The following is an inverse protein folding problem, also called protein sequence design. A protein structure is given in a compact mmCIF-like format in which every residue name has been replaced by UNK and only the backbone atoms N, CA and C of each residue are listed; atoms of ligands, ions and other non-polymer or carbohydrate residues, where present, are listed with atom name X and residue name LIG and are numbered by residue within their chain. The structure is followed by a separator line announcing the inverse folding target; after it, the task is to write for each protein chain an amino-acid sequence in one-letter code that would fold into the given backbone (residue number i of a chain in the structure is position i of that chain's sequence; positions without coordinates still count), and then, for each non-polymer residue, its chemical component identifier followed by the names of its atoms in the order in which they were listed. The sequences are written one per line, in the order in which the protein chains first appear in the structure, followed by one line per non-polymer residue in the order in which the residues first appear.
data_IF_664903298815
#
_entry.id   IF_664903298815
#
_cell.length_a   1.000
_cell.length_b   1.000
_cell.length_c   1.000
_cell.angle_alpha   90.00
_cell.angle_beta   90.00
_cell.angle_gamma   90.00
#
_symmetry.space_group_name_H-M   'P 1'
#
loop_
_entity.id
_entity.type
_entity.pdbx_description
1 polymer ?
#
# COMPACT_ATOMS: atom_id res chain seq x y z
N UNK A 1 -15.55 -14.00 -20.05
CA UNK A 1 -16.73 -13.71 -18.63
C UNK A 1 -16.45 -13.56 -17.31
N UNK A 2 -16.39 -13.02 -16.28
CA UNK A 2 -15.96 -13.36 -14.82
C UNK A 2 -16.92 -13.95 -14.47
N UNK A 3 -16.35 -15.06 -13.78
CA UNK A 3 -17.48 -15.84 -13.03
C UNK A 3 -17.96 -15.22 -12.20
N UNK A 4 -19.17 -15.30 -11.59
CA UNK A 4 -20.00 -14.53 -10.77
C UNK A 4 -19.98 -15.83 -9.68
N UNK A 5 -18.87 -16.29 -8.84
CA UNK A 5 -18.86 -16.94 -7.76
C UNK A 5 -18.70 -16.41 -6.68
N UNK A 6 -19.27 -16.62 -5.34
CA UNK A 6 -19.31 -15.87 -4.17
C UNK A 6 -17.94 -16.29 -3.50
N UNK A 7 -17.86 -14.81 -2.94
CA UNK A 7 -15.87 -15.14 -2.33
C UNK A 7 -15.68 -16.26 -1.50
N UNK A 8 -15.46 -17.12 -1.99
CA UNK A 8 -14.49 -18.32 -1.08
C UNK A 8 -12.88 -18.34 -0.42
N UNK A 9 -12.84 -18.41 0.45
CA UNK A 9 -11.64 -18.62 1.22
C UNK A 9 -11.22 -19.81 1.35
N UNK A 10 -9.86 -19.71 0.20
CA UNK A 10 -9.40 -20.92 0.42
C UNK A 10 -8.32 -21.08 1.78
N UNK A 11 -8.22 -22.26 2.00
CA UNK A 11 -7.00 -22.66 3.00
C UNK A 11 -5.66 -22.11 2.57
N UNK A 12 -4.67 -20.86 3.60
CA UNK A 12 -3.45 -20.96 3.32
C UNK A 12 -2.63 -21.93 3.08
N UNK A 13 -2.87 -23.79 3.38
CA UNK A 13 -1.63 -24.51 3.46
C UNK A 13 -2.22 -25.28 1.89
N UNK A 14 -3.58 -24.43 1.01
CA UNK A 14 -3.58 -25.56 -0.30
C UNK A 14 -3.28 -24.32 -0.88
N UNK A 15 -2.95 -22.77 -1.34
CA UNK A 15 -2.51 -22.10 -1.47
C UNK A 15 -1.11 -22.03 -1.57
N UNK A 16 -0.76 -22.64 -0.33
CA UNK A 16 1.24 -22.76 -0.69
C UNK A 16 1.47 -24.05 -0.97
N UNK A 17 0.16 -25.08 -1.05
CA UNK A 17 0.70 -26.41 -1.95
C UNK A 17 0.48 -25.77 -3.37
N UNK A 18 -0.68 -24.81 -3.85
CA UNK A 18 -0.74 -24.30 -5.60
C UNK A 18 1.26 -23.62 -5.61
N UNK A 19 1.46 -23.02 -4.90
CA UNK A 19 2.58 -22.06 -5.17
C UNK A 19 4.04 -23.05 -5.27
N UNK A 20 4.00 -24.63 -4.85
CA UNK A 20 5.01 -25.78 -4.64
C UNK A 20 5.37 -25.90 -6.67
N UNK A 21 4.67 -25.15 -7.27
CA UNK A 21 4.45 -25.91 -8.81
C UNK A 21 4.82 -25.13 -9.61
N UNK A 22 6.32 -25.08 -10.26
CA UNK A 22 7.28 -23.90 -11.13
C UNK A 22 6.51 -24.28 -12.54
N UNK A 23 6.50 -23.32 -13.52
CA UNK A 23 6.04 -23.26 -14.35
C UNK A 23 6.28 -24.59 -15.61
N UNK A 24 7.93 -24.40 -15.25
CA UNK A 24 8.20 -25.68 -16.03
C UNK A 24 7.47 -26.78 -15.85
N UNK A 25 7.21 -27.31 -14.37
CA UNK A 25 6.76 -28.70 -14.53
C UNK A 25 5.75 -28.49 -14.71
N UNK A 26 4.52 -27.72 -14.07
CA UNK A 26 3.30 -27.78 -14.81
C UNK A 26 3.08 -28.01 -15.88
N UNK A 27 3.47 -27.03 -17.33
CA UNK A 27 3.80 -26.64 -18.88
C UNK A 27 4.35 -28.68 -18.84
N UNK A 28 5.03 -29.05 -18.49
CA UNK A 28 5.70 -30.43 -18.60
C UNK A 28 5.00 -31.66 -18.46
N UNK A 29 3.92 -31.36 -17.53
CA UNK A 29 2.91 -32.33 -16.54
C UNK A 29 1.64 -32.42 -17.05
N UNK A 30 0.95 -31.06 -17.30
CA UNK A 30 -0.14 -30.44 -18.20
C UNK A 30 -0.39 -30.38 -19.17
N UNK A 31 0.70 -29.78 -19.79
CA UNK A 31 0.67 -29.06 -21.13
C UNK A 31 1.87 -29.03 -22.48
N UNK A 32 2.77 -30.35 -22.34
CA UNK A 32 3.63 -30.80 -22.76
C UNK A 32 3.91 -30.02 -24.04
N UNK A 33 2.66 -30.28 -25.13
CA UNK A 33 2.67 -30.03 -26.63
C UNK A 33 2.61 -28.23 -26.33
N UNK A 34 2.41 -27.70 -25.91
CA UNK A 34 2.97 -26.29 -25.68
C UNK A 34 4.13 -25.99 -25.03
N UNK A 35 4.62 -26.68 -24.99
CA UNK A 35 6.47 -26.23 -24.29
C UNK A 35 7.19 -26.59 -25.40
N UNK A 36 8.25 -25.22 -25.85
CA UNK A 36 9.37 -25.50 -26.97
C UNK A 36 10.41 -25.25 -25.99
N UNK A 37 11.65 -25.87 -26.52
CA UNK A 37 12.71 -25.35 -26.07
C UNK A 37 13.63 -24.76 -27.07
N UNK A 38 14.37 -23.63 -26.44
CA UNK A 38 15.02 -22.35 -26.80
C UNK A 38 16.33 -22.60 -26.97
N UNK A 39 17.10 -22.88 -25.64
CA UNK A 39 18.43 -22.98 -25.45
C UNK A 39 19.04 -23.43 -24.38
N UNK A 40 19.69 -24.57 -24.48
CA UNK A 40 20.39 -25.08 -22.54
C UNK A 40 19.18 -25.15 -21.97
N UNK A 41 18.82 -24.65 -20.53
CA UNK A 41 17.40 -25.23 -19.54
C UNK A 41 16.60 -23.67 -20.16
N UNK A 42 16.22 -22.87 -21.32
CA UNK A 42 15.70 -22.18 -21.52
C UNK A 42 14.47 -23.04 -22.05
N UNK A 43 13.22 -22.24 -22.08
CA UNK A 43 12.24 -22.76 -22.41
C UNK A 43 11.16 -21.62 -22.96
N UNK A 44 10.42 -21.66 -23.87
CA UNK A 44 9.11 -20.98 -23.96
C UNK A 44 7.78 -21.50 -24.54
N UNK A 45 6.81 -20.97 -24.30
CA UNK A 45 5.71 -21.68 -25.05
C UNK A 45 4.92 -21.39 -26.44
N UNK A 46 4.49 -22.30 -27.40
CA UNK A 46 4.89 -22.32 -29.11
C UNK A 46 3.78 -20.88 -29.50
N UNK A 47 2.58 -20.91 -28.33
CA UNK A 47 2.16 -19.61 -28.40
C UNK A 47 2.60 -18.24 -28.09
N UNK A 48 3.69 -17.99 -26.97
CA UNK A 48 4.16 -16.81 -26.90
C UNK A 48 6.20 -17.13 -26.34
N UNK A 49 6.29 -16.77 -27.50
CA UNK A 49 7.84 -17.13 -28.15
C UNK A 49 8.60 -16.14 -27.25
N UNK A 50 8.40 -14.67 -26.73
CA UNK A 50 8.56 -14.29 -25.89
C UNK A 50 8.26 -14.25 -24.10
N UNK A 51 7.61 -15.17 -23.99
CA UNK A 51 7.42 -16.06 -22.51
C UNK A 51 8.44 -16.85 -22.52
N UNK A 52 9.78 -16.27 -21.70
CA UNK A 52 10.64 -17.02 -21.01
C UNK A 52 11.01 -17.78 -20.20
N UNK A 53 10.89 -19.02 -20.02
CA UNK A 53 11.08 -20.20 -18.63
C UNK A 53 12.27 -20.48 -17.92
N UNK A 54 13.03 -20.23 -17.17
CA UNK A 54 14.33 -20.76 -17.02
C UNK A 54 14.77 -20.51 -15.46
N UNK A 55 15.08 -21.70 -15.06
CA UNK A 55 15.99 -21.51 -13.58
C UNK A 55 14.72 -20.99 -12.62
N UNK A 56 13.29 -21.99 -12.93
CA UNK A 56 12.30 -22.04 -11.65
C UNK A 56 11.22 -20.28 -11.83
N UNK A 57 11.90 -20.10 -12.70
CA UNK A 57 11.18 -18.37 -12.86
C UNK A 57 10.71 -18.38 -14.47
N UNK A 58 9.45 -17.22 -14.68
CA UNK A 58 9.14 -17.16 -15.85
C UNK A 58 8.99 -15.71 -16.40
N UNK A 59 9.34 -15.21 -17.33
CA UNK A 59 9.41 -13.82 -17.72
C UNK A 59 8.54 -13.61 -19.21
N UNK A 60 7.81 -12.73 -19.37
CA UNK A 60 6.96 -12.71 -20.69
C UNK A 60 7.47 -11.41 -21.22
N UNK A 61 8.62 -11.47 -21.73
CA UNK A 61 9.29 -10.13 -22.24
C UNK A 61 8.18 -8.67 -23.19
N UNK A 62 7.36 -9.48 -23.88
CA UNK A 62 6.86 -8.18 -24.54
C UNK A 62 5.86 -7.55 -24.02
N UNK A 63 5.14 -8.33 -22.71
CA UNK A 63 4.36 -7.98 -21.52
C UNK A 63 4.86 -7.47 -20.37
N UNK A 64 6.21 -7.16 -19.90
CA UNK A 64 7.01 -6.97 -19.31
C UNK A 64 7.01 -7.45 -17.41
N UNK A 65 6.14 -8.39 -17.68
CA UNK A 65 5.36 -9.35 -16.72
C UNK A 65 5.72 -10.77 -16.17
N UNK A 66 6.36 -11.16 -14.87
CA UNK A 66 5.98 -12.81 -14.91
C UNK A 66 6.54 -13.37 -13.63
N UNK A 67 6.85 -14.21 -13.03
CA UNK A 67 6.16 -15.26 -11.75
C UNK A 67 7.33 -16.02 -11.83
N UNK A 68 7.34 -16.72 -10.72
CA UNK A 68 7.55 -18.27 -9.96
C UNK A 68 6.83 -19.26 -10.60
N UNK A 69 5.47 -18.96 -10.20
CA UNK A 69 5.03 -20.65 -9.93
C UNK A 69 3.86 -20.97 -10.96
N UNK A 70 3.58 -21.87 -11.33
CA UNK A 70 2.28 -22.00 -12.41
C UNK A 70 0.91 -21.15 -12.18
N UNK A 71 0.92 -20.76 -10.88
CA UNK A 71 0.13 -20.58 -10.06
C UNK A 71 0.09 -18.67 -10.95
N UNK A 72 0.80 -18.64 -11.42
CA UNK A 72 0.81 -16.63 -11.39
C UNK A 72 0.69 -17.01 -13.10
N UNK A 73 1.07 -18.08 -13.63
CA UNK A 73 0.99 -18.33 -15.33
C UNK A 73 -0.59 -18.08 -15.78
N UNK A 74 -1.01 -19.29 -14.55
CA UNK A 74 -2.36 -19.33 -14.84
C UNK A 74 -3.47 -18.36 -14.65
N UNK A 75 -2.76 -17.59 -13.87
CA UNK A 75 -3.89 -15.94 -13.15
C UNK A 75 -3.21 -15.16 -14.32
N UNK A 76 -2.30 -14.64 -14.74
CA UNK A 76 -1.79 -13.81 -15.36
C UNK A 76 -1.69 -13.92 -16.76
N UNK A 77 -1.60 -14.77 -17.47
CA UNK A 77 -1.31 -15.53 -19.12
C UNK A 77 -2.68 -16.00 -19.75
N UNK A 78 -3.28 -17.48 -18.38
CA UNK A 78 -4.59 -17.92 -19.07
C UNK A 78 -5.54 -17.14 -18.64
N UNK A 79 -5.42 -16.08 -17.67
CA UNK A 79 -6.82 -15.10 -17.61
C UNK A 79 -8.16 -16.02 -16.49
N UNK A 80 -7.07 -16.97 -16.25
CA UNK A 80 -8.17 -17.77 -14.93
C UNK A 80 -8.45 -17.40 -13.38
N UNK A 81 -9.56 -17.42 -12.75
CA UNK A 81 -10.04 -17.13 -11.94
C UNK A 81 -8.77 -17.48 -10.68
N UNK A 82 -8.29 -16.69 -9.65
CA UNK A 82 -7.42 -17.76 -8.39
C UNK A 82 -8.22 -18.36 -7.89
N UNK A 83 -9.74 -19.10 -7.85
CA UNK A 83 -9.86 -19.91 -7.29
C UNK A 83 -9.99 -21.51 -8.45
N UNK A 84 -10.10 -20.74 -9.37
CA UNK A 84 -10.01 -21.64 -10.67
C UNK A 84 -8.46 -22.60 -10.90
N UNK A 85 -7.70 -21.53 -10.62
CA UNK A 85 -6.01 -21.71 -10.69
C UNK A 85 -5.40 -22.38 -9.41
N UNK A 86 -5.83 -22.29 -8.12
CA UNK A 86 -5.87 -23.28 -7.32
C UNK A 86 -6.25 -24.55 -7.30
N UNK A 87 -7.34 -24.65 -7.61
CA UNK A 87 -8.36 -25.57 -8.14
C UNK A 87 -7.69 -26.78 -9.13
N UNK A 88 -7.05 -26.60 -10.31
CA UNK A 88 -6.40 -26.90 -11.50
C UNK A 88 -4.77 -27.32 -11.23
N UNK A 89 -4.47 -26.65 -9.92
CA UNK A 89 -2.73 -27.17 -9.72
C UNK A 89 -2.76 -28.03 -8.47
N UNK A 90 -4.04 -28.24 -7.65
CA UNK A 90 -3.72 -28.95 -6.58
C UNK A 90 -5.19 -29.97 -6.34
N UNK A 91 -5.43 -30.32 -7.48
CA UNK A 91 -6.84 -30.96 -7.97
C UNK A 91 -8.12 -30.96 -7.08
N UNK A 92 -7.77 -30.13 -6.10
CA UNK A 92 -9.54 -29.99 -5.34
C UNK A 92 -9.95 -29.15 -6.11
N UNK A 93 -11.49 -30.12 -6.14
CA UNK A 93 -12.64 -29.06 -6.16
C UNK A 93 -13.08 -28.37 -4.89
N UNK A 94 -13.20 -26.81 -5.68
CA UNK A 94 -13.70 -25.92 -4.19
C UNK A 94 -15.15 -26.24 -3.56
N UNK A 95 -15.79 -26.94 -4.38
CA UNK A 95 -17.14 -26.78 -4.36
C UNK A 95 -17.41 -27.87 -3.30
N UNK A 96 -16.61 -28.52 -2.33
CA UNK A 96 -16.74 -29.36 -1.40
C UNK A 96 -16.24 -28.70 -0.10
N UNK A 97 -15.89 -27.71 -0.07
CA UNK A 97 -14.68 -27.08 0.96
C UNK A 97 -15.87 -26.29 2.26
N UNK A 98 -16.13 -26.54 2.88
CA UNK A 98 -16.56 -25.34 4.36
C UNK A 98 -16.07 -25.08 4.73
N UNK A 99 -16.79 -23.78 4.86
CA UNK A 99 -15.88 -23.03 5.38
C UNK A 99 -15.15 -22.67 6.58
N UNK A 100 -13.97 -22.78 6.95
CA UNK A 100 -13.20 -22.50 8.14
C UNK A 100 -14.19 -22.03 9.23
N UNK A 101 -14.74 -22.18 10.70
CA UNK A 101 -15.49 -21.59 11.58
C UNK A 101 -14.71 -20.45 11.63
N UNK A 102 -16.09 -19.44 11.07
CA UNK A 102 -15.26 -17.95 11.33
C UNK A 102 -13.92 -17.72 12.10
N UNK A 103 -13.68 -16.93 11.61
CA UNK A 103 -11.88 -16.54 12.02
C UNK A 103 -12.39 -15.84 13.69
N UNK A 104 -11.66 -16.07 14.58
CA UNK A 104 -11.53 -16.12 16.24
C UNK A 104 -11.08 -14.49 15.95
N UNK A 105 -12.30 -13.41 16.36
CA UNK A 105 -12.07 -12.42 16.64
C UNK A 105 -10.44 -11.87 16.55
N UNK A 106 -10.09 -11.75 15.34
CA UNK A 106 -8.39 -10.89 15.34
C UNK A 106 -8.15 -10.66 16.99
N UNK A 107 -7.21 -11.45 17.80
CA UNK A 107 -6.65 -11.17 18.62
C UNK A 107 -5.87 -9.57 18.36
N UNK A 108 -6.53 -8.24 19.12
CA UNK A 108 -5.32 -7.00 18.74
C UNK A 108 -4.25 -6.93 18.15
N UNK A 109 -4.08 -6.84 17.04
CA UNK A 109 -2.90 -6.85 16.06
C UNK A 109 -1.81 -6.14 17.33
N UNK A 110 -1.04 -6.60 17.63
CA UNK A 110 0.02 -5.66 18.42
C UNK A 110 0.88 -5.28 17.00
N UNK A 111 1.37 -3.78 17.36
CA UNK A 111 2.51 -3.39 16.56
C UNK A 111 3.75 -3.99 16.92
N UNK A 112 4.53 -4.14 16.04
CA UNK A 112 5.70 -4.82 15.65
C UNK A 112 6.82 -3.81 15.51
N UNK A 113 7.44 -2.91 16.08
CA UNK A 113 8.32 -2.11 16.07
C UNK A 113 10.06 -2.68 15.52
N UNK A 114 10.25 -2.47 14.61
CA UNK A 114 12.25 -2.34 14.54
C UNK A 114 12.93 -1.76 15.87
N UNK A 115 14.10 -2.93 16.38
CA UNK A 115 14.61 -2.38 16.84
C UNK A 115 15.14 -1.03 16.95
N UNK A 116 15.51 0.15 17.79
CA UNK A 116 16.26 1.33 17.17
C UNK A 116 17.37 1.51 17.18
N UNK A 117 18.15 2.14 16.52
CA UNK A 117 19.69 1.96 16.18
C UNK A 117 20.17 3.03 17.27
N UNK A 118 21.63 2.87 17.76
CA UNK A 118 22.06 3.90 18.39
C UNK A 118 22.19 5.32 18.16
N UNK A 119 22.24 5.66 17.13
CA UNK A 119 21.91 6.88 16.58
C UNK A 119 20.89 6.97 15.22
N UNK A 120 20.54 8.21 14.96
CA UNK A 120 20.32 8.48 13.50
C UNK A 120 20.76 8.84 12.39
N UNK A 121 21.92 8.80 12.07
CA UNK A 121 22.64 10.06 11.17
C UNK A 121 22.69 9.67 9.99
N UNK A 122 22.29 8.02 9.56
CA UNK A 122 22.10 7.51 8.21
C UNK A 122 20.66 8.38 7.49
N UNK A 123 19.30 8.39 8.47
CA UNK A 123 17.98 8.84 8.26
C UNK A 123 18.30 10.30 8.56
N UNK A 124 18.99 11.09 8.78
CA UNK A 124 19.22 12.76 9.39
C UNK A 124 19.95 12.54 7.53
N UNK A 125 20.81 11.75 7.13
CA UNK A 125 21.48 11.95 6.15
C UNK A 125 20.67 11.80 4.71
N UNK A 126 20.05 11.22 5.05
CA UNK A 126 19.09 10.66 3.39
C UNK A 126 18.10 11.84 3.33
N UNK A 127 17.18 12.03 4.59
CA UNK A 127 16.23 12.95 4.20
C UNK A 127 16.62 14.59 4.23
N UNK A 128 17.93 14.57 4.82
CA UNK A 128 18.59 15.81 4.43
C UNK A 128 19.00 16.39 2.94
N UNK A 129 19.63 15.39 2.63
CA UNK A 129 19.90 14.70 0.84
C UNK A 129 18.39 14.86 0.19
N UNK A 130 17.72 14.73 0.69
CA UNK A 130 16.46 14.73 -0.21
C UNK A 130 15.47 16.15 -0.19
N UNK A 131 16.36 17.16 0.57
CA UNK A 131 15.87 18.28 0.87
C UNK A 131 15.18 18.79 1.99
N UNK A 132 14.72 17.71 3.20
CA UNK A 132 14.06 18.05 4.34
C UNK A 132 14.75 18.87 4.96
N UNK A 133 14.11 19.75 5.47
CA UNK A 133 15.34 20.68 6.81
C UNK A 133 15.32 20.63 7.95
N UNK A 134 16.89 20.47 7.89
CA UNK A 134 17.35 20.14 9.41
C UNK A 134 16.94 19.66 10.50
N UNK A 135 16.35 20.50 11.38
CA UNK A 135 15.93 20.93 12.41
C UNK A 135 14.42 20.01 12.53
N UNK A 136 13.59 20.33 11.33
CA UNK A 136 12.34 19.28 11.49
C UNK A 136 12.78 17.89 11.18
N UNK A 137 13.79 17.65 11.12
CA UNK A 137 14.05 16.11 11.11
C UNK A 137 14.85 15.93 12.34
N UNK A 138 15.27 17.01 13.38
CA UNK A 138 15.37 16.89 14.72
C UNK A 138 14.34 16.98 15.46
N UNK A 139 12.90 17.60 15.46
CA UNK A 139 12.25 17.67 15.69
C UNK A 139 11.14 16.25 15.74
N UNK A 140 11.02 15.88 15.03
CA UNK A 140 10.46 14.18 14.66
C UNK A 140 11.52 13.33 14.70
N UNK A 141 12.65 13.39 15.13
CA UNK A 141 13.33 12.33 16.09
C UNK A 141 13.61 12.44 17.75
N UNK A 142 13.34 13.86 17.87
CA UNK A 142 13.18 13.93 19.22
C UNK A 142 12.09 14.05 20.24
N UNK A 143 10.96 14.14 19.37
CA UNK A 143 9.16 13.64 19.61
C UNK A 143 8.64 12.20 19.46
N UNK A 144 10.03 11.21 18.79
CA UNK A 144 10.27 10.19 18.88
C UNK A 144 9.36 9.44 17.56
N UNK A 145 8.80 10.51 16.34
CA UNK A 145 7.99 10.07 15.63
C UNK A 145 8.92 9.88 14.22
N UNK A 146 9.91 9.65 14.31
CA UNK A 146 10.97 9.06 13.52
C UNK A 146 12.35 8.41 13.79
N UNK A 147 12.77 7.72 13.69
CA UNK A 147 14.13 6.70 14.06
C UNK A 147 14.12 5.96 12.85
N UNK A 148 15.61 5.73 13.00
CA UNK A 148 16.56 4.51 12.30
C UNK A 148 16.69 3.45 12.94
N UNK A 149 16.25 2.61 12.16
CA UNK A 149 16.02 1.17 12.67
C UNK A 149 17.83 0.46 13.04
N UNK A 150 18.00 -0.60 13.67
CA UNK A 150 18.89 -1.56 13.55
C UNK A 150 19.55 -2.07 12.90
N UNK A 151 18.66 -2.58 12.21
CA UNK A 151 17.99 -3.65 10.92
C UNK A 151 18.34 -2.83 9.71
N UNK A 152 19.03 -2.48 9.07
CA UNK A 152 19.06 -2.22 7.37
C UNK A 152 19.09 -0.97 7.68
N UNK A 153 19.22 -0.04 8.89
CA UNK A 153 19.03 1.57 8.75
C UNK A 153 18.30 2.17 8.23
N UNK A 154 17.09 1.59 8.08
CA UNK A 154 15.69 2.28 7.31
C UNK A 154 15.28 3.48 8.54
N UNK A 155 14.97 4.39 7.58
CA UNK A 155 13.80 5.78 8.53
C UNK A 155 12.45 4.72 8.21
N UNK A 156 11.73 4.99 10.14
CA UNK A 156 10.79 4.73 10.76
C UNK A 156 10.24 5.88 10.91
N UNK A 157 9.16 5.71 9.92
CA UNK A 157 8.22 7.09 10.92
C UNK A 157 6.87 6.75 11.26
N UNK A 158 6.36 6.72 12.62
CA UNK A 158 5.55 6.32 13.91
C UNK A 158 4.62 7.49 13.46
N UNK A 159 3.08 6.66 13.62
CA UNK A 159 2.03 7.12 13.71
C UNK A 159 1.86 6.62 15.16
N UNK A 160 1.24 7.92 16.19
CA UNK A 160 0.54 7.38 17.43
C UNK A 160 -0.78 7.76 17.63
N UNK A 161 -1.49 7.70 18.69
CA UNK A 161 -2.67 7.79 19.29
C UNK A 161 -2.94 9.14 19.87
N UNK A 162 -4.37 9.40 20.25
CA UNK A 162 -4.01 10.36 21.05
C UNK A 162 -3.46 10.24 22.71
N UNK A 163 -3.10 9.48 23.09
CA UNK A 163 -2.55 8.92 24.06
C UNK A 163 -0.81 9.08 23.92
N UNK A 164 -0.25 9.39 22.71
CA UNK A 164 0.85 9.31 22.16
C UNK A 164 1.40 7.66 22.19
N UNK A 165 0.63 6.53 22.41
CA UNK A 165 1.25 5.63 22.13
C UNK A 165 1.67 5.05 20.87
N UNK A 166 2.57 4.97 20.32
CA UNK A 166 2.66 4.36 18.80
C UNK A 166 1.64 3.44 18.24
N UNK A 167 1.04 3.65 17.11
CA UNK A 167 -0.08 2.76 16.50
C UNK A 167 0.40 2.06 15.61
N UNK A 168 0.87 2.64 14.34
CA UNK A 168 1.42 2.72 13.36
C UNK A 168 2.94 3.28 12.84
N UNK A 169 3.56 2.18 12.03
CA UNK A 169 4.94 2.64 11.74
C UNK A 169 5.07 1.94 9.78
N UNK A 170 5.43 3.12 9.07
CA UNK A 170 5.96 2.67 7.88
C UNK A 170 7.80 3.05 7.88
N UNK A 171 8.12 1.88 7.15
CA UNK A 171 9.64 2.17 6.72
C UNK A 171 9.93 2.20 5.19
N UNK A 172 11.23 2.78 5.57
CA UNK A 172 11.87 3.24 4.18
C UNK A 172 13.67 3.15 4.11
N UNK A 173 13.85 2.27 3.14
CA UNK A 173 15.21 2.01 2.74
C UNK A 173 15.62 3.33 2.86
N UNK A 174 16.96 3.42 3.65
CA UNK A 174 18.10 4.72 3.39
C UNK A 174 19.24 4.06 2.61
N UNK A 175 18.97 2.91 1.66
CA UNK A 175 20.22 2.75 1.22
C UNK A 175 20.00 2.59 -0.30
N UNK A 176 19.10 3.85 -1.20
CA UNK A 176 19.11 3.88 -2.30
C UNK A 176 18.37 2.58 -2.74
N UNK A 177 17.99 1.64 -2.09
CA UNK A 177 16.26 0.51 -2.60
C UNK A 177 15.33 1.28 -2.63
N UNK A 178 14.09 0.62 -3.58
CA UNK A 178 12.69 1.05 -3.69
C UNK A 178 12.23 0.33 -1.54
N UNK A 179 12.90 -0.20 -1.45
CA UNK A 179 11.96 -0.71 -0.39
C UNK A 179 11.44 0.14 0.72
N UNK A 180 9.69 -0.19 0.96
CA UNK A 180 8.68 0.52 1.11
C UNK A 180 8.07 -0.18 2.26
N UNK A 181 7.38 -0.10 3.50
CA UNK A 181 6.35 -1.42 3.92
C UNK A 181 6.31 -0.94 5.55
N UNK A 182 5.20 -1.00 5.61
CA UNK A 182 4.43 -1.47 7.26
C UNK A 182 4.92 -1.82 7.98
N UNK A 183 5.06 -1.59 9.48
CA UNK A 183 5.64 -2.95 10.13
C UNK A 183 4.21 -3.53 10.65
N UNK A 184 4.85 -4.74 10.68
CA UNK A 184 4.09 -5.67 11.46
C UNK A 184 2.75 -5.64 12.06
N UNK A 185 1.20 -5.47 11.93
CA UNK A 185 0.64 -4.71 13.71
C UNK A 185 0.11 -3.17 13.45
N UNK A 186 0.85 -2.93 11.96
CA UNK A 186 0.17 -1.22 12.10
C UNK A 186 -0.83 -0.85 12.07
N UNK A 187 -1.37 0.45 12.69
CA UNK A 187 -2.91 0.35 12.67
C UNK A 187 -3.01 1.73 11.49
N UNK A 188 -3.33 1.61 10.05
CA UNK A 188 -3.45 2.94 9.72
C UNK A 188 -4.47 4.04 9.93
N UNK A 189 -5.27 3.89 10.71
CA UNK A 189 -5.92 5.04 11.38
C UNK A 189 -5.10 5.96 11.89
N UNK A 190 -3.77 5.30 12.42
CA UNK A 190 -2.58 6.41 12.85
C UNK A 190 -1.58 6.95 12.42
N UNK A 191 -2.20 6.89 10.94
CA UNK A 191 -0.20 7.21 10.03
C UNK A 191 0.59 8.39 10.73
N UNK A 192 1.44 8.46 9.95
CA UNK A 192 2.51 9.44 10.30
C UNK A 192 1.11 10.75 10.16
N UNK A 193 1.90 11.57 10.90
CA UNK A 193 1.17 13.65 10.82
C UNK A 193 1.87 14.25 11.45
N UNK A 194 1.86 15.00 11.02
CA UNK A 194 2.38 16.48 12.22
C UNK A 194 0.92 17.34 12.45
N UNK A 195 0.09 17.39 13.68
CA UNK A 195 -0.66 18.25 14.08
C UNK A 195 -0.70 19.71 14.45
N UNK A 196 -1.60 20.69 13.82
CA UNK A 196 -1.54 21.88 14.23
C UNK A 196 -1.36 22.16 15.53
N UNK A 197 -1.49 22.86 16.15
CA UNK A 197 -0.77 23.66 17.25
C UNK A 197 -2.14 24.19 18.04
N UNK A 198 -2.97 24.89 17.17
CA UNK A 198 -4.30 25.37 17.82
C UNK A 198 -5.15 24.52 16.87
N UNK A 199 -6.55 24.18 17.17
CA UNK A 199 -7.51 23.43 16.46
C UNK A 199 -7.83 24.61 15.27
N UNK A 200 -7.05 23.72 13.92
CA UNK A 200 -7.25 24.51 12.62
C UNK A 200 -8.60 23.66 11.88
N UNK A 201 -8.89 24.47 10.52
CA UNK A 201 -10.35 24.13 9.86
C UNK A 201 -9.62 23.33 8.56
N UNK A 202 -8.89 23.08 8.52
CA UNK A 202 -7.31 23.27 7.10
C UNK A 202 -6.99 21.59 7.70
N UNK A 203 -6.62 20.32 6.58
CA UNK A 203 -6.12 19.47 6.63
C UNK A 203 -4.97 19.24 5.20
N UNK A 204 -3.95 18.99 5.09
CA UNK A 204 -3.54 18.47 4.46
C UNK A 204 -3.34 17.31 3.99
N UNK A 205 -3.30 16.58 3.30
CA UNK A 205 -2.89 14.98 2.28
C UNK A 205 -1.89 14.79 1.58
N UNK A 206 -1.02 14.13 2.25
CA UNK A 206 -0.21 13.48 1.52
C UNK A 206 -0.25 11.61 1.26
N UNK A 207 0.66 11.39 0.22
CA UNK A 207 0.97 9.74 -0.14
C UNK A 207 1.30 9.49 1.01
N UNK A 208 2.50 9.82 1.26
CA UNK A 208 3.58 9.20 2.22
C UNK A 208 4.15 10.47 2.96
N UNK A 209 4.49 10.21 4.08
CA UNK A 209 5.73 10.98 5.33
C UNK A 209 6.45 11.77 4.58
N UNK A 210 7.70 11.48 3.91
CA UNK A 210 8.80 12.23 3.13
C UNK A 210 7.56 12.92 2.54
N UNK A 211 6.81 12.80 1.71
CA UNK A 211 5.84 14.05 1.09
C UNK A 211 5.12 15.27 1.67
N UNK A 212 5.20 14.95 2.58
CA UNK A 212 4.52 15.46 3.95
C UNK A 212 5.86 16.62 4.98
N UNK A 213 6.55 15.77 5.09
CA UNK A 213 8.04 16.55 5.27
C UNK A 213 8.41 17.95 4.99
N UNK A 214 8.66 17.05 3.12
CA UNK A 214 9.02 18.28 2.21
C UNK A 214 8.30 19.11 2.10
N UNK A 215 6.74 19.25 1.94
CA UNK A 215 5.70 20.32 2.17
C UNK A 215 5.97 21.02 3.39
N UNK A 216 6.22 20.38 4.61
CA UNK A 216 6.89 21.34 6.18
C UNK A 216 7.67 21.63 5.71
N UNK A 217 8.88 21.61 5.08
CA UNK A 217 10.25 21.73 4.54
C UNK A 217 9.79 23.40 4.11
N UNK A 218 8.81 23.02 2.47
CA UNK A 218 8.47 24.68 1.81
C UNK A 218 8.24 25.34 2.45
N UNK A 219 6.85 24.99 3.24
CA UNK A 219 6.12 25.64 4.11
C UNK A 219 7.32 26.90 5.21
N UNK A 220 8.70 26.13 5.66
CA UNK A 220 9.43 26.94 6.35
C UNK A 220 10.29 28.02 5.69
N UNK A 221 11.00 27.22 4.63
CA UNK A 221 11.30 27.96 3.60
C UNK A 221 10.72 29.56 3.10
N UNK A 222 9.55 29.32 2.89
CA UNK A 222 8.33 30.65 2.55
C UNK A 222 8.09 31.72 3.86
N UNK A 223 8.72 31.07 4.96
CA UNK A 223 8.65 31.47 6.45
C UNK A 223 7.28 31.54 6.96
N UNK A 224 6.63 30.27 6.48
CA UNK A 224 5.32 30.09 7.09
C UNK A 224 5.33 29.20 8.25
N UNK A 225 4.63 29.00 9.51
CA UNK A 225 4.52 28.76 10.35
C UNK A 225 3.76 27.06 9.48
N UNK A 226 4.55 25.46 9.84
CA UNK A 226 4.46 24.41 9.09
C UNK A 226 3.36 23.66 10.23
N UNK A 227 2.97 24.50 11.54
CA UNK A 227 2.32 23.86 12.18
C UNK A 227 1.28 24.48 12.37
N UNK A 228 0.42 25.46 11.38
CA UNK A 228 -0.67 26.07 11.03
C UNK A 228 -1.73 25.38 11.40
N UNK A 229 -1.94 24.36 10.31
CA UNK A 229 -2.96 23.70 9.33
C UNK A 229 -1.98 21.82 9.81
N UNK A 230 -2.66 20.91 9.88
CA UNK A 230 -2.61 19.80 10.07
C UNK A 230 -1.89 19.01 8.75
N UNK A 231 -0.64 18.40 8.75
CA UNK A 231 -0.32 17.76 7.94
C UNK A 231 -0.56 16.31 7.91
N UNK A 232 -1.53 15.23 7.32
CA UNK A 232 -1.85 13.83 7.07
C UNK A 232 -1.09 12.74 5.86
N UNK A 233 -0.65 11.85 6.60
CA UNK A 233 0.09 11.09 5.58
C UNK A 233 -0.97 9.82 5.24
N UNK A 234 -1.09 9.91 4.02
CA UNK A 234 -2.00 8.48 3.48
C UNK A 234 -1.71 7.38 3.87
N UNK A 235 -0.46 6.82 4.05
CA UNK A 235 0.18 5.44 3.99
C UNK A 235 -0.11 4.74 2.48
N UNK A 236 0.31 5.67 1.69
CA UNK A 236 0.04 5.04 0.39
C UNK A 236 -1.71 5.28 -0.16
N UNK A 237 -1.89 5.67 -1.46
CA UNK A 237 -3.28 5.58 -2.04
C UNK A 237 -3.80 4.59 -2.57
N UNK A 238 -4.89 4.45 -2.41
CA UNK A 238 -5.54 2.88 -2.78
C UNK A 238 -6.06 4.00 -4.45
N UNK A 239 -5.76 2.89 -5.36
CA UNK A 239 -6.23 2.80 -6.42
C UNK A 239 -8.11 2.68 -6.48
N UNK A 240 -8.52 4.15 -7.13
CA UNK A 240 -9.97 3.92 -6.90
C UNK A 240 -10.66 2.80 -7.86
N UNK A 241 -11.69 1.84 -7.24
CA UNK A 241 -12.33 0.90 -7.99
C UNK A 241 -12.94 1.53 -9.26
N UNK A 242 -13.60 0.71 -9.83
CA UNK A 242 -14.14 1.04 -11.66
C UNK A 242 -15.44 1.69 -10.94
N UNK A 243 -15.92 0.93 -10.17
CA UNK A 243 -17.55 1.73 -9.46
C UNK A 243 -17.19 2.23 -7.81
N UNK A 244 -18.04 3.19 -7.61
CA UNK A 244 -17.37 3.95 -6.64
C UNK A 244 -18.13 3.43 -5.09
N UNK A 245 -18.70 2.57 -5.39
CA UNK A 245 -19.35 1.84 -4.16
C UNK A 245 -18.33 0.97 -3.74
N UNK A 246 -17.77 0.51 -5.03
CA UNK A 246 -16.09 -0.36 -4.27
C UNK A 246 -14.91 -0.17 -3.92
N UNK A 247 -15.53 1.43 -4.26
CA UNK A 247 -13.93 2.40 -3.46
C UNK A 247 -13.85 2.77 -2.10
N UNK A 248 -12.69 2.77 -1.45
CA UNK A 248 -12.67 2.81 0.29
C UNK A 248 -11.93 4.46 0.44
N UNK A 249 -12.67 5.37 1.05
CA UNK A 249 -11.47 6.17 1.79
C UNK A 249 -10.60 5.82 2.82
N UNK A 250 -9.40 6.36 2.76
CA UNK A 250 -8.37 6.94 3.65
C UNK A 250 -8.71 5.86 5.02
N UNK A 251 -8.52 5.17 5.50
CA UNK A 251 -9.05 4.91 6.98
C UNK A 251 -8.53 6.21 7.97
N UNK A 252 -7.27 6.22 7.38
CA UNK A 252 -6.84 7.25 8.12
C UNK A 252 -7.36 8.98 8.27
N UNK A 253 -8.19 9.08 6.55
CA UNK A 253 -8.71 9.98 7.00
C UNK A 253 -10.14 10.67 7.30
N UNK A 254 -10.62 8.95 7.41
CA UNK A 254 -12.31 9.12 8.07
C UNK A 254 -12.00 9.31 9.32
N UNK A 255 -10.99 8.56 9.84
CA UNK A 255 -10.69 8.79 11.74
C UNK A 255 -10.01 10.15 11.92
N UNK A 256 -9.38 10.71 11.38
CA UNK A 256 -8.91 12.20 11.90
C UNK A 256 -10.05 13.04 11.33
N UNK A 257 -10.70 13.44 10.44
CA UNK A 257 -12.02 14.29 10.57
C UNK A 257 -13.21 13.48 11.87
N UNK A 258 -13.09 12.32 12.07
CA UNK A 258 -14.18 11.80 13.48
C UNK A 258 -13.75 12.64 14.69
N UNK A 259 -12.79 12.41 14.80
CA UNK A 259 -11.82 13.35 15.85
C UNK A 259 -11.66 14.65 16.27
N UNK A 260 -11.91 15.27 14.69
CA UNK A 260 -11.54 16.53 14.27
C UNK A 260 -12.96 17.19 13.75
N UNK A 261 -13.84 17.77 14.42
CA UNK A 261 -14.72 17.93 13.57
C UNK A 261 -14.93 19.25 13.49
N UNK A 262 -13.92 20.56 13.57
CA UNK A 262 -13.90 21.64 13.44
C UNK A 262 -12.92 21.40 11.93
N UNK A 263 -12.49 20.71 11.09
CA UNK A 263 -12.13 20.88 9.85
C UNK A 263 -13.55 21.11 8.55
N UNK A 264 -12.88 21.57 8.13
CA UNK A 264 -13.75 22.24 6.69
C UNK A 264 -13.26 21.99 5.43
N UNK A 265 -11.85 22.24 5.11
CA UNK A 265 -10.57 22.16 4.24
C UNK A 265 -10.27 20.78 4.05
N UNK A 266 -9.93 20.24 2.75
CA UNK A 266 -9.14 19.39 2.44
C UNK A 266 -8.54 19.98 1.86
N UNK A 267 -7.33 19.51 1.38
CA UNK A 267 -6.52 20.23 0.65
C UNK A 267 -5.53 18.71 -0.26
N UNK A 268 -5.31 18.65 -1.06
CA UNK A 268 -4.73 17.12 -1.51
C UNK A 268 -3.52 17.43 -2.39
N UNK A 269 -2.05 16.99 -1.08
CA UNK A 269 -0.79 17.20 -1.98
C UNK A 269 -0.78 15.42 -2.49
N UNK A 270 -1.26 15.21 -3.84
CA UNK A 270 -0.55 13.38 -4.17
C UNK A 270 0.17 13.46 -5.38
N UNK A 271 0.83 12.63 -5.65
CA UNK A 271 1.77 12.45 -7.00
C UNK A 271 1.00 12.90 -8.07
N UNK A 272 1.68 13.43 -9.44
CA UNK A 272 1.03 13.92 -10.27
C UNK A 272 1.61 12.75 -11.15
N UNK A 273 1.65 11.08 -10.83
CA UNK A 273 1.73 10.01 -11.63
C UNK A 273 0.14 9.86 -11.91
N UNK A 274 -0.38 8.34 -12.69
CA UNK A 274 -1.35 7.90 -13.10
C UNK A 274 -2.46 7.83 -12.01
N UNK A 275 -1.93 7.25 -11.08
CA UNK A 275 -2.73 6.80 -9.33
C UNK A 275 -3.17 8.03 -8.86
N UNK A 276 -2.42 9.23 -8.69
CA UNK A 276 -2.50 10.55 -7.79
C UNK A 276 -3.28 11.57 -8.89
N UNK A 277 -3.53 11.04 -9.56
CA UNK A 277 -4.28 11.78 -10.86
C UNK A 277 -5.91 11.22 -10.95
N UNK A 278 -5.54 9.99 -11.05
CA UNK A 278 -7.10 8.96 -10.21
C UNK A 278 -7.51 9.31 -9.28
N UNK A 279 -6.88 9.41 -8.15
CA UNK A 279 -7.56 9.81 -6.49
C UNK A 279 -7.50 11.15 -6.45
N UNK A 280 -7.48 12.42 -7.48
CA UNK A 280 -7.64 13.38 -7.98
C UNK A 280 -8.91 13.89 -8.50
N UNK A 281 -9.15 12.78 -8.92
CA UNK A 281 -10.51 12.83 -9.73
C UNK A 281 -12.11 13.50 -9.06
N UNK A 282 -13.04 14.05 -9.52
CA UNK A 282 -14.46 13.95 -9.34
C UNK A 282 -15.02 12.83 -8.47
N UNK A 283 -14.59 11.66 -8.98
CA UNK A 283 -15.01 10.37 -8.62
C UNK A 283 -14.50 10.68 -6.82
N UNK A 284 -13.41 10.67 -6.65
CA UNK A 284 -12.72 10.24 -5.49
C UNK A 284 -12.84 11.56 -4.23
N UNK A 285 -13.21 12.41 -4.91
CA UNK A 285 -13.46 13.98 -4.27
C UNK A 285 -15.12 13.44 -3.54
N UNK A 286 -16.03 13.14 -4.54
CA UNK A 286 -17.40 12.56 -4.66
C UNK A 286 -17.60 11.63 -3.11
N UNK A 287 -16.16 10.87 -2.96
CA UNK A 287 -16.40 9.30 -1.95
C UNK A 287 -16.42 10.12 -0.80
N UNK A 288 -15.50 11.09 -0.37
CA UNK A 288 -15.15 11.95 0.53
C UNK A 288 -15.63 12.74 1.04
N UNK A 289 -16.80 13.69 0.08
CA UNK A 289 -18.20 14.10 0.26
C UNK A 289 -19.45 13.70 0.52
N UNK A 290 -19.32 12.39 0.29
CA UNK A 290 -20.77 11.39 0.91
C UNK A 290 -20.58 10.58 1.31
N UNK A 291 -19.13 10.88 2.61
CA UNK A 291 -19.05 10.06 3.51
C UNK A 291 -20.30 10.60 4.62
N UNK A 292 -20.70 9.81 5.60
CA UNK A 292 -21.76 10.05 6.78
C UNK A 292 -21.06 11.37 7.91
N UNK A 293 -19.86 10.91 7.25
CA UNK A 293 -18.93 11.91 8.92
C UNK A 293 -18.92 13.51 8.36
N UNK A 294 -19.00 13.64 6.68
CA UNK A 294 -19.42 15.08 6.56
C UNK A 294 -21.06 15.80 5.75
N UNK A 295 -21.55 14.08 5.54
CA UNK A 295 -22.83 14.78 5.20
C UNK A 295 -23.62 15.52 6.50
N UNK A 296 -23.55 15.67 7.70
CA UNK A 296 -24.03 16.14 8.55
C UNK A 296 -23.84 17.74 8.54
N UNK A 297 -23.10 18.17 7.34
CA UNK A 297 -22.97 19.43 7.26
C UNK A 297 -22.86 20.00 6.19
N UNK A 298 -24.00 20.19 5.40
CA UNK A 298 -24.80 20.98 4.53
C UNK A 298 -24.22 22.16 4.27
N UNK A 299 -23.55 22.23 3.17
CA UNK A 299 -22.76 23.51 2.19
C UNK A 299 -23.26 22.82 0.75
N UNK A 300 -23.84 23.89 0.05
CA UNK A 300 -23.87 23.83 -1.68
C UNK A 300 -22.71 24.00 -2.04
N UNK A 301 -22.38 23.38 -2.71
CA UNK A 301 -21.51 23.69 -3.99
C UNK A 301 -21.19 25.00 -4.69
N UNK A 302 -20.84 26.06 -4.00
CA UNK A 302 -20.90 27.67 -5.50
C UNK A 302 -19.76 27.09 -6.13
N UNK A 303 -20.76 26.24 -7.13
CA UNK A 303 -19.76 26.24 -8.37
C UNK A 303 -19.39 27.59 -9.03
N UNK A 304 -18.03 27.79 -9.38
CA UNK A 304 -17.12 29.08 -10.26
C UNK A 304 -17.17 28.36 -11.32
N UNK A 305 -17.93 28.77 -12.64
CA UNK A 305 -17.22 28.54 -13.79
C UNK A 305 -15.66 28.89 -14.32
#
# INVERSE_FOLDING_TARGET
MRSNRPYVQIDPSVIEQARQMDLLSYLQRYEPSTLKRVAGNVYCTKEHDSLKISNGKWYWWSRGFGGYYALDYLIKVKEYDFVEAVEILTGQTMADWKPPPAPKKDKPKVLLLPPKNKDCNRVIQYLFGRGIDYQLIQECISDGTLYESADYHNAVFIGKDEGGTPKYAALRSTLGSTFKQDASGSDKRYSFRLLAREPADTVHLFEAAIDLLSYATYLKCEGKDYKSESLLSLSGVYQPKKEMKDSKIPIALTTFLSANPQIKTIVLHLDNDKVGRLCRSSHFIRLILDNPVYCGRNRPYAGQH
#
